data_IF_354589828244
#
_entry.id   IF_354589828244
#
_cell.length_a   1.000
_cell.length_b   1.000
_cell.length_c   1.000
_cell.angle_alpha   90.00
_cell.angle_beta   90.00
_cell.angle_gamma   90.00
#
_symmetry.space_group_name_H-M   'P 1'
#
loop_
_entity.id
_entity.type
_entity.pdbx_description
1 polymer ?
#
# COMPACT_ATOMS: atom_id res chain seq x y z
N UNK A 1 -26.61 25.64 -34.09
CA UNK A 1 -25.05 26.11 -33.21
C UNK A 1 -25.58 25.52 -31.27
N UNK A 2 -26.26 24.83 -30.80
CA UNK A 2 -26.63 24.63 -29.78
C UNK A 2 -25.42 23.02 -29.48
N UNK A 3 -25.06 22.27 -30.42
CA UNK A 3 -24.01 21.12 -30.80
C UNK A 3 -22.82 21.35 -29.56
N UNK A 4 -22.34 22.38 -30.21
CA UNK A 4 -21.18 22.80 -29.24
C UNK A 4 -20.99 22.77 -27.68
N UNK A 5 -22.49 23.17 -26.72
CA UNK A 5 -22.60 23.50 -25.35
C UNK A 5 -22.51 22.35 -25.25
N UNK A 6 -23.81 21.44 -25.32
CA UNK A 6 -24.00 20.41 -24.80
C UNK A 6 -22.85 19.23 -25.01
N UNK A 7 -21.69 19.52 -25.76
CA UNK A 7 -20.54 18.14 -26.04
C UNK A 7 -19.61 18.55 -24.59
N UNK A 8 -19.66 20.13 -24.36
CA UNK A 8 -18.71 20.81 -23.47
C UNK A 8 -19.36 20.01 -21.58
N UNK A 9 -20.53 19.87 -21.67
CA UNK A 9 -21.55 19.36 -20.39
C UNK A 9 -21.07 18.13 -19.77
N UNK A 10 -21.13 17.10 -21.17
CA UNK A 10 -21.16 16.18 -20.93
C UNK A 10 -19.05 15.22 -20.75
N UNK A 11 -18.30 16.28 -20.99
CA UNK A 11 -16.80 16.17 -20.88
C UNK A 11 -16.56 16.78 -19.34
N UNK A 12 -17.03 17.71 -18.52
CA UNK A 12 -17.16 17.93 -17.14
C UNK A 12 -17.63 16.92 -16.27
N UNK A 13 -18.23 16.18 -16.62
CA UNK A 13 -18.39 15.18 -15.75
C UNK A 13 -17.14 13.79 -15.54
N UNK A 14 -16.57 14.46 -14.89
CA UNK A 14 -15.14 13.83 -14.84
C UNK A 14 -15.94 13.55 -12.72
N UNK A 15 -15.83 12.21 -13.09
CA UNK A 15 -16.48 11.00 -12.06
C UNK A 15 -15.48 12.20 -10.80
N UNK A 16 -16.64 12.26 -9.87
CA UNK A 16 -16.25 12.97 -8.50
C UNK A 16 -15.37 12.68 -7.94
N UNK A 17 -13.96 13.75 -8.17
CA UNK A 17 -12.79 13.05 -7.52
C UNK A 17 -13.18 12.29 -6.30
N UNK A 18 -13.37 10.57 -6.09
CA UNK A 18 -12.97 10.69 -4.91
C UNK A 18 -12.12 11.32 -3.81
N UNK A 19 -12.46 11.55 -2.64
CA UNK A 19 -11.72 12.11 -1.84
C UNK A 19 -10.55 11.55 -1.77
N UNK A 20 -9.65 12.15 -2.15
CA UNK A 20 -8.07 12.10 -2.44
C UNK A 20 -7.56 11.06 -0.89
N UNK A 21 -7.94 11.32 -0.23
CA UNK A 21 -8.31 10.11 1.17
C UNK A 21 -8.85 8.95 1.07
N UNK A 22 -9.70 8.94 0.42
CA UNK A 22 -10.73 7.21 0.11
C UNK A 22 -9.79 7.18 -0.98
N UNK A 23 -9.55 7.36 -1.81
CA UNK A 23 -8.49 6.78 -2.76
C UNK A 23 -7.15 6.22 -2.06
N UNK A 24 -6.86 6.61 -0.93
CA UNK A 24 -6.29 6.16 -0.41
C UNK A 24 -6.05 5.18 0.64
N UNK A 25 -7.29 5.13 1.17
CA UNK A 25 -7.74 4.17 2.16
C UNK A 25 -7.62 3.02 1.11
N UNK A 26 -8.29 2.83 0.08
CA UNK A 26 -8.81 1.80 -1.18
C UNK A 26 -7.51 1.84 -1.59
N UNK A 27 -6.41 1.89 -2.17
CA UNK A 27 -4.83 1.89 -2.54
C UNK A 27 -4.25 1.25 -1.20
N UNK A 28 -4.11 1.81 -0.04
CA UNK A 28 -3.92 0.80 0.96
C UNK A 28 -4.60 -0.52 0.97
N UNK A 29 -5.78 -0.89 1.33
CA UNK A 29 -6.02 -1.85 2.01
C UNK A 29 -6.00 -2.91 0.82
N UNK A 30 -6.39 -2.44 -0.81
CA UNK A 30 -6.11 -3.66 -2.10
C UNK A 30 -4.79 -3.49 -1.93
N UNK A 31 -3.96 -2.83 -1.87
CA UNK A 31 -2.41 -3.29 -1.88
C UNK A 31 -1.91 -4.11 -0.45
N UNK A 32 -2.78 -3.84 0.57
CA UNK A 32 -2.01 -4.65 1.67
C UNK A 32 -2.38 -6.46 1.51
N UNK A 33 -4.03 -6.24 0.87
CA UNK A 33 -4.58 -7.47 1.12
C UNK A 33 -3.99 -8.47 -0.72
N UNK A 34 -3.68 -7.60 -1.78
CA UNK A 34 -2.65 -8.35 -2.93
C UNK A 34 -1.80 -8.41 -2.36
N UNK A 35 -0.63 -7.80 -1.40
CA UNK A 35 0.62 -8.03 -1.30
C UNK A 35 1.02 -8.74 0.06
N UNK A 36 0.34 -9.44 0.69
CA UNK A 36 -0.20 -10.36 1.78
C UNK A 36 -0.29 -11.45 0.96
N UNK A 37 -1.59 -11.48 0.28
CA UNK A 37 -1.44 -13.16 -0.56
C UNK A 37 -0.69 -12.70 -1.53
N UNK A 38 0.32 -12.07 -2.50
CA UNK A 38 1.73 -12.91 -2.83
C UNK A 38 2.27 -13.52 -1.34
N UNK A 39 2.44 -12.36 -0.63
CA UNK A 39 3.61 -12.85 0.66
C UNK A 39 3.21 -14.46 1.22
N UNK A 40 1.94 -14.59 1.31
CA UNK A 40 1.64 -16.11 1.44
C UNK A 40 1.67 -17.18 0.11
N UNK A 41 1.84 -16.92 -0.76
CA UNK A 41 1.83 -17.84 -2.06
C UNK A 41 3.44 -17.72 -2.18
N UNK A 42 4.79 -16.86 -1.80
CA UNK A 42 5.58 -16.81 -1.37
C UNK A 42 6.22 -17.65 -0.02
N UNK A 43 5.71 -17.95 0.97
CA UNK A 43 5.56 -19.20 2.19
C UNK A 43 5.08 -20.23 1.15
N UNK A 44 4.16 -20.65 0.69
CA UNK A 44 4.40 -22.16 0.23
C UNK A 44 4.90 -22.52 -0.86
N UNK A 45 5.64 -21.48 -1.77
CA UNK A 45 6.72 -21.96 -2.26
C UNK A 45 8.17 -22.05 -1.54
N UNK A 46 7.78 -21.70 -0.33
CA UNK A 46 9.40 -22.01 0.22
C UNK A 46 9.99 -20.78 0.06
N UNK A 47 9.62 -19.58 -0.52
CA UNK A 47 10.70 -18.43 -0.44
C UNK A 47 10.75 -17.48 0.77
N UNK A 48 9.62 -17.55 1.45
CA UNK A 48 9.61 -17.29 3.10
C UNK A 48 9.56 -17.90 3.94
N UNK A 49 10.15 -18.23 5.08
CA UNK A 49 9.93 -18.67 6.12
C UNK A 49 9.18 -18.47 7.02
N UNK A 50 8.18 -17.21 6.96
CA UNK A 50 7.40 -16.16 7.97
C UNK A 50 6.04 -16.48 7.48
N UNK A 51 5.19 -17.43 8.06
CA UNK A 51 3.92 -17.72 8.18
C UNK A 51 3.01 -16.59 7.89
N UNK A 52 1.82 -16.38 7.32
CA UNK A 52 0.63 -15.66 7.16
C UNK A 52 0.53 -15.35 8.31
N UNK A 53 -0.26 -16.07 9.23
CA UNK A 53 -0.89 -15.95 10.70
C UNK A 53 0.31 -15.47 11.63
N UNK A 54 1.43 -14.94 11.51
CA UNK A 54 2.42 -14.52 12.10
C UNK A 54 1.68 -13.43 12.76
N UNK A 55 1.23 -12.22 12.19
CA UNK A 55 0.41 -10.92 12.65
C UNK A 55 -0.63 -11.32 14.09
N UNK A 56 -0.99 -12.48 14.17
CA UNK A 56 -1.93 -13.19 14.72
C UNK A 56 -1.22 -13.68 16.47
N UNK A 57 -0.26 -13.76 16.02
CA UNK A 57 0.81 -14.39 17.45
C UNK A 57 0.72 -13.65 18.62
N UNK A 58 0.95 -12.24 18.70
CA UNK A 58 0.46 -11.49 19.90
C UNK A 58 -0.61 -11.48 20.38
N UNK A 59 -1.61 -12.15 19.81
CA UNK A 59 -2.96 -12.19 20.31
C UNK A 59 -3.38 -13.21 20.81
N UNK A 60 -3.81 -13.64 22.10
CA UNK A 60 -4.30 -15.24 22.66
C UNK A 60 -5.62 -15.67 22.09
N UNK A 61 -5.50 -15.80 20.54
CA UNK A 61 -7.07 -16.07 20.43
C UNK A 61 -7.17 -17.98 19.93
N UNK A 62 -6.70 -18.32 20.77
CA UNK A 62 -7.42 -20.03 20.49
C UNK A 62 -6.46 -20.83 19.49
N UNK A 63 -6.98 -21.99 19.01
CA UNK A 63 -6.29 -22.75 18.51
C UNK A 63 -6.62 -22.19 16.21
N UNK A 64 -7.51 -21.66 16.44
CA UNK A 64 -8.23 -21.54 14.64
C UNK A 64 -7.43 -20.51 14.50
N UNK A 65 -6.44 -20.03 14.69
CA UNK A 65 -5.32 -18.79 14.34
C UNK A 65 -4.56 -19.85 13.34
N UNK A 66 -3.99 -21.03 13.91
CA UNK A 66 -3.32 -21.87 12.95
C UNK A 66 -3.88 -22.42 11.56
N UNK A 67 -5.38 -22.74 11.66
CA UNK A 67 -5.86 -23.04 10.90
C UNK A 67 -5.75 -21.78 9.34
N UNK A 68 -6.63 -22.56 8.00
CA UNK A 68 -7.06 -21.51 7.07
C UNK A 68 -8.42 -20.15 7.80
N UNK A 69 -8.64 -20.39 8.59
CA UNK A 69 -9.15 -18.97 9.26
C UNK A 69 -8.14 -18.13 9.94
N UNK A 70 -7.03 -18.67 10.45
CA UNK A 70 -6.18 -17.64 10.15
C UNK A 70 -5.01 -16.75 9.14
N UNK A 71 -5.08 -17.25 8.48
CA UNK A 71 -4.38 -16.78 7.29
C UNK A 71 -5.39 -16.32 6.91
N UNK A 72 -6.78 -15.66 6.51
CA UNK A 72 -7.62 -14.80 5.96
C UNK A 72 -7.64 -13.97 6.71
N UNK A 73 -8.04 -14.20 8.12
CA UNK A 73 -8.08 -13.23 8.85
C UNK A 73 -6.43 -12.28 9.23
N UNK A 74 -5.43 -12.98 9.05
CA UNK A 74 -3.93 -12.16 8.99
C UNK A 74 -3.92 -11.19 8.14
N UNK A 75 -4.52 -11.74 6.28
CA UNK A 75 -4.64 -10.71 5.33
C UNK A 75 -5.77 -9.50 5.50
N UNK A 76 -6.35 -9.88 5.98
CA UNK A 76 -7.60 -8.64 6.36
C UNK A 76 -6.75 -7.84 7.10
N UNK A 77 -6.33 -8.38 8.39
CA UNK A 77 -5.49 -7.50 9.18
C UNK A 77 -4.39 -6.45 8.85
N UNK A 78 -3.90 -7.14 7.71
CA UNK A 78 -2.50 -6.58 7.27
C UNK A 78 -2.84 -5.99 6.11
N UNK A 79 -4.35 -5.77 5.47
CA UNK A 79 -4.72 -4.82 4.77
C UNK A 79 -5.04 -3.77 5.35
N UNK A 80 -5.89 -3.82 6.52
CA UNK A 80 -6.01 -2.66 7.83
C UNK A 80 -4.69 -1.75 8.08
N UNK A 81 -3.67 -2.52 7.91
CA UNK A 81 -2.16 -2.08 9.17
C UNK A 81 -1.86 -1.31 7.53
N UNK A 82 -2.12 -1.93 6.36
CA UNK A 82 -1.62 -1.30 5.08
C UNK A 82 -2.49 0.29 4.88
N UNK A 83 -3.49 0.33 5.36
CA UNK A 83 -4.08 1.59 5.16
C UNK A 83 -3.47 2.85 6.26
N UNK A 84 -3.00 2.10 7.23
CA UNK A 84 -1.98 3.30 8.13
C UNK A 84 -0.55 3.60 7.47
N UNK A 85 -0.20 2.64 6.76
CA UNK A 85 0.77 2.92 6.10
C UNK A 85 0.54 3.79 5.03
N UNK A 86 -0.29 3.41 4.21
CA UNK A 86 -0.52 4.30 2.62
C UNK A 86 -0.72 5.76 3.51
N UNK A 87 -1.98 5.87 4.39
CA UNK A 87 -2.22 7.58 4.91
C UNK A 87 -0.39 8.11 5.75
N UNK A 88 0.46 7.13 6.16
CA UNK A 88 1.61 7.81 6.23
C UNK A 88 2.23 7.55 5.34
N UNK A 89 2.08 7.53 4.34
CA UNK A 89 2.95 7.92 2.94
C UNK A 89 2.52 9.14 2.14
N UNK A 90 0.98 8.81 2.47
CA UNK A 90 -0.02 10.15 1.94
C UNK A 90 0.51 11.65 2.81
N UNK A 91 0.86 11.38 4.25
CA UNK A 91 0.88 12.43 4.95
C UNK A 91 2.28 12.84 5.00
N UNK A 92 3.22 12.56 4.79
CA UNK A 92 4.96 12.59 4.46
C UNK A 92 5.47 12.74 3.22
N UNK A 93 5.06 12.34 2.13
CA UNK A 93 5.60 11.99 1.20
C UNK A 93 5.06 12.49 -0.28
N UNK A 94 3.79 12.66 0.02
CA UNK A 94 2.63 12.71 -1.03
C UNK A 94 3.05 14.29 -2.24
N UNK A 95 4.09 15.22 -1.82
CA UNK A 95 4.64 16.14 -2.68
C UNK A 95 5.62 15.69 -3.62
N UNK A 96 6.09 14.42 -3.34
CA UNK A 96 7.20 13.91 -4.13
C UNK A 96 6.80 13.00 -5.08
N UNK A 97 6.91 13.46 -6.31
CA UNK A 97 6.81 12.43 -7.72
C UNK A 97 8.08 11.45 -8.03
N UNK A 98 8.51 10.77 -7.45
CA UNK A 98 9.66 9.72 -7.82
C UNK A 98 9.10 8.21 -7.14
N UNK A 99 9.29 7.72 -8.63
CA UNK A 99 9.02 5.84 -8.06
C UNK A 99 10.59 5.72 -7.25
N UNK A 100 11.39 6.42 -6.68
CA UNK A 100 12.74 5.98 -5.95
C UNK A 100 12.24 6.30 -4.53
N UNK A 101 11.17 7.12 -4.32
CA UNK A 101 10.79 7.35 -3.07
C UNK A 101 9.38 6.30 -3.13
N UNK A 102 8.89 5.49 -3.48
CA UNK A 102 8.46 4.85 -3.31
C UNK A 102 8.65 3.73 -2.92
N UNK A 103 10.35 3.36 -3.85
CA UNK A 103 11.13 2.03 -3.59
C UNK A 103 11.85 2.58 -2.07
N UNK A 104 12.30 3.52 -1.53
CA UNK A 104 13.01 4.18 0.02
C UNK A 104 11.72 3.92 1.11
N UNK A 105 10.78 4.33 0.63
CA UNK A 105 9.52 4.31 1.45
C UNK A 105 9.26 2.65 1.91
N UNK A 106 9.59 1.86 1.02
CA UNK A 106 9.07 0.16 1.13
C UNK A 106 10.66 -0.40 2.09
N UNK A 107 11.62 -0.14 1.48
CA UNK A 107 12.63 -0.93 2.14
C UNK A 107 13.03 0.42 3.65
N UNK A 108 12.47 1.58 4.11
CA UNK A 108 11.55 1.83 5.54
C UNK A 108 11.16 1.19 5.94
N UNK A 109 9.63 0.68 5.46
CA UNK A 109 8.67 -0.10 5.88
C UNK A 109 9.17 -1.94 6.55
N UNK A 110 9.89 -2.23 5.36
CA UNK A 110 11.09 -3.14 5.77
C UNK A 110 11.85 -3.60 6.86
N UNK A 111 12.18 -2.46 6.85
CA UNK A 111 13.37 -2.11 8.19
C UNK A 111 12.84 -2.04 9.61
N UNK A 112 12.01 -1.15 9.46
CA UNK A 112 10.55 -1.10 11.02
C UNK A 112 10.30 -2.34 11.32
N UNK A 113 9.25 -3.00 9.94
CA UNK A 113 8.86 -4.57 11.00
C UNK A 113 9.75 -5.46 11.37
N UNK A 114 11.25 -5.96 10.49
CA UNK A 114 12.20 -6.80 10.68
C UNK A 114 13.03 -6.07 12.03
N UNK A 115 13.17 -4.89 12.24
CA UNK A 115 14.34 -4.19 13.73
C UNK A 115 13.25 -4.20 14.36
N UNK A 116 12.29 -3.11 14.42
CA UNK A 116 11.25 -2.88 15.31
C UNK A 116 10.30 -3.43 15.85
N UNK A 117 9.31 -3.82 15.03
CA UNK A 117 8.34 -4.98 15.57
C UNK A 117 8.58 -6.07 15.38
N UNK A 118 9.74 -6.79 15.10
CA UNK A 118 10.51 -7.66 15.56
C UNK A 118 10.28 -8.48 17.39
N UNK A 119 10.28 -7.99 18.18
CA UNK A 119 10.13 -8.22 19.74
C UNK A 119 8.62 -8.38 19.72
N UNK A 120 7.91 -7.82 18.83
CA UNK A 120 6.31 -8.09 19.16
C UNK A 120 5.87 -9.14 18.31
N UNK A 121 6.45 -10.12 17.63
CA UNK A 121 6.02 -11.02 16.82
C UNK A 121 7.51 -12.10 16.92
N UNK A 122 7.51 -12.60 17.93
CA UNK A 122 8.45 -13.77 18.57
C UNK A 122 8.56 -14.73 17.65
N UNK A 123 7.48 -15.21 16.48
CA UNK A 123 7.49 -16.13 15.49
C UNK A 123 8.77 -15.99 14.02
N UNK A 124 9.09 -14.65 14.03
CA UNK A 124 10.23 -14.04 13.47
C UNK A 124 11.14 -13.82 13.93
N UNK A 125 12.19 -15.25 13.63
CA UNK A 125 13.58 -14.71 13.63
C UNK A 125 14.32 -13.80 13.65
N UNK A 126 15.45 -13.85 14.50
CA UNK A 126 15.71 -12.03 14.74
C UNK A 126 16.62 -12.19 13.22
N UNK A 127 16.50 -10.65 12.56
CA UNK A 127 16.95 -10.14 11.46
C UNK A 127 18.71 -10.90 11.07
N UNK A 128 19.47 -11.52 11.76
CA UNK A 128 20.70 -12.02 12.04
C UNK A 128 20.60 -13.35 11.44
N UNK A 129 19.14 -14.08 11.53
CA UNK A 129 19.12 -15.63 11.40
C UNK A 129 18.34 -15.71 10.36
N UNK A 130 17.75 -14.76 10.31
CA UNK A 130 16.65 -15.15 8.54
C UNK A 130 17.58 -16.01 7.88
N UNK A 131 17.15 -17.23 6.71
CA UNK A 131 17.22 -17.46 5.95
C UNK A 131 17.69 -15.88 4.76
N UNK A 132 18.66 -16.21 3.79
CA UNK A 132 18.83 -14.94 2.74
C UNK A 132 17.81 -15.20 1.82
N UNK A 133 17.46 -16.26 1.31
CA UNK A 133 16.00 -16.42 0.88
C UNK A 133 15.04 -15.21 1.22
N UNK A 134 14.30 -15.34 2.57
CA UNK A 134 13.36 -14.64 3.13
C UNK A 134 13.91 -13.26 3.26
N UNK A 135 15.02 -12.69 3.25
CA UNK A 135 15.29 -11.19 3.58
C UNK A 135 15.24 -11.02 1.86
N UNK A 136 15.75 -11.59 1.47
CA UNK A 136 15.52 -11.01 -0.52
C UNK A 136 14.28 -10.99 -0.53
N UNK A 137 13.65 -11.94 -0.65
CA UNK A 137 12.08 -11.97 -1.22
C UNK A 137 11.20 -11.00 -0.54
N UNK A 138 11.11 -10.98 0.96
CA UNK A 138 10.57 -10.07 1.90
C UNK A 138 10.94 -8.50 1.54
N UNK A 139 12.18 -8.36 1.46
CA UNK A 139 12.45 -6.95 0.97
C UNK A 139 12.10 -6.68 -0.66
N UNK A 140 12.32 -7.32 -1.65
CA UNK A 140 11.74 -7.62 -2.60
C UNK A 140 10.07 -7.04 -2.42
N UNK A 141 9.21 -7.84 -1.43
CA UNK A 141 7.83 -7.81 -1.95
C UNK A 141 7.28 -6.14 -1.23
N UNK A 142 8.37 -5.74 0.15
CA UNK A 142 8.28 -4.22 0.41
C UNK A 142 8.62 -3.15 -0.34
N UNK A 143 9.25 -2.93 -0.77
CA UNK A 143 9.54 -2.54 -1.84
C UNK A 143 8.60 -2.49 -3.08
N UNK A 144 8.39 -3.43 -3.60
CA UNK A 144 7.47 -3.84 -5.01
C UNK A 144 5.91 -2.60 -4.23
N UNK A 145 5.59 -3.34 -3.07
CA UNK A 145 4.50 -3.07 -1.87
C UNK A 145 4.65 -1.15 -2.29
N UNK A 146 5.89 -0.62 -1.75
CA UNK A 146 6.13 0.76 -1.41
C UNK A 146 6.01 1.69 -2.89
N UNK A 147 6.23 1.13 -3.74
CA UNK A 147 6.35 1.84 -4.76
C UNK A 147 4.94 1.45 -5.65
N UNK A 148 4.07 0.15 -5.38
CA UNK A 148 2.72 0.79 -5.41
C UNK A 148 2.14 1.91 -4.73
N UNK A 149 2.10 1.81 -3.50
CA UNK A 149 1.57 3.00 -3.23
C UNK A 149 2.15 4.02 -3.00
N UNK A 150 3.12 4.02 -3.73
CA UNK A 150 3.63 5.35 -3.66
C UNK A 150 3.55 6.26 -4.96
N UNK A 151 3.35 5.46 -5.77
CA UNK A 151 2.94 5.74 -7.67
C UNK A 151 1.48 5.89 -7.42
N UNK A 152 0.67 5.24 -7.04
CA UNK A 152 -0.80 5.51 -6.80
C UNK A 152 -0.79 7.09 -5.84
N UNK A 153 -0.56 6.56 -5.08
CA UNK A 153 -0.46 8.27 -4.19
C UNK A 153 -0.19 9.56 -4.72
N UNK A 154 1.12 9.37 -5.38
CA UNK A 154 1.85 10.56 -5.70
C UNK A 154 1.62 10.92 -7.37
N UNK A 155 1.32 9.61 -8.36
CA UNK A 155 0.12 9.86 -9.36
C UNK A 155 -1.09 10.75 -9.28
N UNK A 156 -2.05 10.33 -8.65
CA UNK A 156 -3.31 11.20 -8.13
C UNK A 156 -2.76 12.18 -7.86
N UNK A 157 -1.98 12.61 -6.98
CA UNK A 157 -1.95 14.14 -6.66
C UNK A 157 -1.22 15.00 -7.64
N UNK A 158 -0.65 14.32 -8.90
CA UNK A 158 0.08 15.44 -9.40
C UNK A 158 -1.31 15.20 -10.95
N UNK A 159 -2.37 14.72 -11.04
CA UNK A 159 -3.52 14.33 -11.59
C UNK A 159 -4.11 15.77 -11.20
N UNK A 160 -4.90 15.61 -10.32
CA UNK A 160 -5.31 16.75 -9.17
C UNK A 160 -5.08 18.27 -9.53
N UNK A 161 -3.56 18.31 -9.69
CA UNK A 161 -2.88 19.70 -9.96
C UNK A 161 -2.71 20.31 -11.10
N UNK A 162 -2.62 19.18 -11.83
CA UNK A 162 -2.70 19.44 -13.55
C UNK A 162 -3.94 19.71 -13.76
N UNK A 163 -5.32 19.66 -13.25
CA UNK A 163 -6.49 19.52 -13.15
C UNK A 163 -7.30 21.11 -12.61
N UNK A 164 -6.63 21.55 -11.23
CA UNK A 164 -6.45 22.75 -10.65
C UNK A 164 -5.86 24.03 -11.95
N UNK A 165 -4.71 23.87 -12.80
CA UNK A 165 -3.81 24.39 -13.05
C UNK A 165 -4.95 24.78 -14.47
N UNK A 166 -5.10 23.70 -14.92
CA UNK A 166 -5.90 24.00 -16.47
C UNK A 166 -7.12 24.50 -16.07
N UNK A 167 -7.85 24.86 -14.83
CA UNK A 167 -8.85 25.44 -14.67
C UNK A 167 -8.59 26.59 -14.67
N UNK A 168 -7.66 27.08 -13.53
CA UNK A 168 -7.37 28.62 -13.53
C UNK A 168 -7.15 29.22 -14.88
N UNK A 169 -6.01 28.69 -15.80
CA UNK A 169 -5.71 29.27 -17.53
C UNK A 169 -6.62 29.17 -18.12
N UNK A 170 -8.23 28.67 -17.78
CA UNK A 170 -9.48 28.86 -18.77
C UNK A 170 -9.91 29.91 -17.94
N UNK A 171 -10.17 29.78 -16.46
CA UNK A 171 -10.97 31.20 -15.63
C UNK A 171 -10.15 32.52 -16.39
N UNK A 172 -8.59 32.33 -16.49
CA UNK A 172 -7.66 33.60 -16.51
C UNK A 172 -8.24 33.78 -18.05
N UNK A 173 -8.93 33.28 -19.02
CA UNK A 173 -8.60 33.36 -19.96
C UNK A 173 -10.41 33.64 -20.50
N UNK A 174 -11.00 33.65 -19.72
CA UNK A 174 -12.68 33.90 -19.95
C UNK A 174 -12.58 35.60 -19.55
#
# INVERSE_FOLDING_TARGET
>A
MADKDNKKLEQNQKEKPMSFLMMTVLTGLVGGILWSGVGYIAHVFNFTEIPANTILEPWTIGDWKDGWLGIVISILLMGAISIVAALIYYALLRRFYSIWIGMGYGIVLFLLVFLVLNPIFPGIPPFGELERNTIITSGCLYILYGVFVGYSISYENSEIKKMEQKAEEADARS
#
